data_IF_481005233656
#
_entry.id   IF_481005233656
#
_cell.length_a   1.000
_cell.length_b   1.000
_cell.length_c   1.000
_cell.angle_alpha   90.00
_cell.angle_beta   90.00
_cell.angle_gamma   90.00
#
_symmetry.space_group_name_H-M   'P 1'
#
loop_
_entity.id
_entity.type
_entity.pdbx_description
1 polymer ?
#
# COMPACT_ATOMS: atom_id res chain seq x y z
N UNK A 1 3.55 18.19 18.94
CA UNK A 1 2.49 18.93 17.86
C UNK A 1 3.54 19.87 17.46
N UNK A 2 4.32 20.75 18.11
CA UNK A 2 5.23 21.78 17.65
C UNK A 2 6.37 21.23 16.78
N UNK A 3 6.73 20.14 16.59
CA UNK A 3 8.34 19.30 15.71
C UNK A 3 7.49 18.65 14.66
N UNK A 4 5.92 18.58 14.37
CA UNK A 4 5.46 18.13 13.30
C UNK A 4 5.36 19.05 12.17
N UNK A 5 4.57 20.14 13.12
CA UNK A 5 4.52 21.31 12.44
C UNK A 5 6.01 22.30 11.37
N UNK A 6 7.24 21.91 12.12
CA UNK A 6 8.64 22.30 11.59
C UNK A 6 9.21 21.88 10.70
N UNK A 7 8.64 20.29 10.48
CA UNK A 7 8.68 19.18 9.40
C UNK A 7 7.64 19.52 8.09
N UNK A 8 6.89 19.46 8.33
CA UNK A 8 5.20 20.11 6.97
C UNK A 8 5.97 21.66 6.59
N UNK A 9 6.40 22.41 7.51
CA UNK A 9 6.66 23.44 7.15
C UNK A 9 8.20 23.73 6.02
N UNK A 10 9.13 22.84 6.64
CA UNK A 10 10.22 22.31 5.54
C UNK A 10 9.79 21.50 4.74
N UNK A 11 9.08 20.81 4.53
CA UNK A 11 8.59 20.20 3.29
C UNK A 11 8.13 21.66 2.32
N UNK A 12 6.86 22.37 2.45
CA UNK A 12 6.48 23.59 2.18
C UNK A 12 7.32 24.50 1.63
N UNK A 13 8.39 24.68 2.13
CA UNK A 13 9.55 25.80 1.71
C UNK A 13 10.40 25.03 0.42
N UNK A 14 10.48 23.54 0.22
CA UNK A 14 10.68 22.68 -0.80
C UNK A 14 10.05 22.62 -1.88
N UNK A 15 8.43 23.20 -1.91
CA UNK A 15 7.68 23.21 -2.93
C UNK A 15 7.63 24.65 -4.47
N UNK A 16 8.25 25.47 -3.16
CA UNK A 16 8.63 27.33 -3.90
C UNK A 16 9.57 27.02 -4.90
N UNK A 17 10.87 26.25 -4.60
CA UNK A 17 11.09 26.26 -5.72
C UNK A 17 11.15 25.64 -7.44
N UNK A 18 9.45 25.14 -7.08
CA UNK A 18 9.10 24.23 -8.48
C UNK A 18 8.55 25.31 -9.52
N UNK A 19 8.29 26.42 -9.12
CA UNK A 19 7.63 27.30 -10.24
C UNK A 19 8.44 27.96 -11.35
N UNK A 20 9.60 27.35 -11.43
CA UNK A 20 10.05 27.70 -13.11
C UNK A 20 10.15 26.29 -13.69
N UNK A 21 9.63 25.63 -13.43
CA UNK A 21 9.28 24.30 -14.41
C UNK A 21 8.02 24.41 -15.37
N UNK A 22 6.98 25.27 -14.85
CA UNK A 22 5.83 25.38 -15.98
C UNK A 22 6.21 26.22 -17.57
N UNK A 23 7.28 26.64 -17.46
CA UNK A 23 7.54 27.38 -18.99
C UNK A 23 8.20 26.19 -19.48
N UNK A 24 8.60 25.20 -19.04
CA UNK A 24 8.93 24.11 -20.59
C UNK A 24 7.58 23.32 -20.61
N UNK A 25 6.75 22.87 -20.34
CA UNK A 25 5.72 22.36 -20.87
C UNK A 25 4.99 22.62 -21.73
N UNK A 26 4.92 24.19 -22.25
CA UNK A 26 4.29 24.26 -23.39
C UNK A 26 4.64 23.83 -24.56
N UNK A 27 6.49 23.34 -24.91
CA UNK A 27 6.86 22.83 -25.73
C UNK A 27 7.10 21.24 -25.79
N UNK A 28 6.72 20.70 -24.64
CA UNK A 28 6.21 19.15 -24.53
C UNK A 28 4.77 18.56 -24.66
N UNK A 29 3.89 19.74 -24.71
CA UNK A 29 2.73 19.37 -24.97
C UNK A 29 2.19 19.74 -26.45
N UNK A 30 3.15 20.05 -27.38
CA UNK A 30 2.96 19.96 -28.78
C UNK A 30 3.37 18.86 -29.55
N UNK A 31 4.44 18.04 -28.76
CA UNK A 31 5.05 16.55 -29.07
C UNK A 31 3.61 15.43 -28.49
N UNK A 32 3.40 15.49 -27.53
CA UNK A 32 2.56 14.15 -26.74
C UNK A 32 0.50 14.47 -26.78
N UNK A 33 0.41 15.92 -27.22
CA UNK A 33 -0.91 16.66 -27.80
C UNK A 33 -1.71 15.58 -28.40
N UNK A 34 -1.16 14.94 -29.23
CA UNK A 34 -2.13 13.89 -30.43
C UNK A 34 -2.53 12.49 -29.82
N UNK A 35 -1.73 11.97 -28.77
CA UNK A 35 -1.77 11.26 -27.82
C UNK A 35 -3.36 10.46 -26.62
N UNK A 36 -4.36 11.65 -26.91
CA UNK A 36 -5.27 11.01 -25.62
C UNK A 36 -6.22 10.29 -26.14
N UNK A 37 -6.22 9.80 -27.42
CA UNK A 37 -7.47 9.04 -27.80
C UNK A 37 -6.64 7.52 -28.21
N UNK A 38 -5.84 7.43 -27.52
CA UNK A 38 -4.94 6.15 -28.24
C UNK A 38 -5.21 4.88 -27.30
N UNK A 39 -6.01 4.57 -26.48
CA UNK A 39 -5.94 3.29 -25.25
C UNK A 39 -6.25 2.01 -26.27
N UNK A 40 -6.16 2.29 -27.58
CA UNK A 40 -6.13 0.77 -28.79
C UNK A 40 -5.08 0.84 -29.54
N UNK A 41 -4.55 1.60 -29.04
CA UNK A 41 -3.13 2.27 -30.57
C UNK A 41 -1.92 1.47 -29.97
N UNK A 42 -1.60 1.14 -28.57
CA UNK A 42 -0.27 0.33 -28.41
C UNK A 42 -0.30 -0.99 -28.30
N UNK A 43 -0.95 -1.57 -29.07
CA UNK A 43 -1.00 -3.12 -28.91
C UNK A 43 -0.55 -3.46 -30.24
N UNK A 44 -0.25 -2.77 -31.13
CA UNK A 44 0.62 -3.26 -32.85
C UNK A 44 1.23 -2.02 -32.71
N UNK A 45 2.17 -2.79 -34.29
CA UNK A 45 3.35 -1.61 -34.45
C UNK A 45 2.55 -1.00 -35.48
N UNK A 46 3.38 -0.04 -36.13
CA UNK A 46 3.05 0.35 -37.46
C UNK A 46 2.67 -0.18 -38.80
N UNK A 47 3.07 -2.02 -38.70
CA UNK A 47 2.87 -2.80 -39.87
C UNK A 47 1.60 -3.70 -39.90
N UNK A 48 0.80 -3.15 -38.06
CA UNK A 48 -0.02 -4.17 -37.49
C UNK A 48 -0.07 -5.41 -36.80
N UNK A 49 0.96 -5.43 -36.04
CA UNK A 49 1.59 -6.90 -35.70
C UNK A 49 1.45 -6.52 -34.74
N UNK A 50 0.94 -7.59 -33.49
CA UNK A 50 0.68 -7.54 -32.11
C UNK A 50 2.22 -6.82 -31.70
N UNK A 51 2.32 -5.92 -30.86
CA UNK A 51 3.46 -5.69 -29.52
C UNK A 51 3.08 -6.49 -28.70
N UNK A 52 4.14 -7.72 -28.98
CA UNK A 52 4.37 -8.52 -27.62
C UNK A 52 4.15 -7.77 -26.17
N UNK A 53 3.85 -7.69 -25.35
CA UNK A 53 3.55 -6.87 -24.54
C UNK A 53 3.75 -8.24 -23.04
N UNK A 54 4.39 -9.03 -23.41
CA UNK A 54 4.84 -9.80 -22.66
C UNK A 54 6.43 -10.13 -22.91
N UNK A 55 7.30 -9.15 -23.79
CA UNK A 55 8.56 -8.89 -24.32
C UNK A 55 9.59 -8.66 -22.93
N UNK A 56 9.94 -9.29 -22.59
CA UNK A 56 10.84 -9.73 -21.00
C UNK A 56 11.52 -8.26 -21.60
N UNK A 57 11.26 -7.01 -20.70
CA UNK A 57 12.01 -6.13 -20.56
C UNK A 57 13.31 -6.58 -19.85
N UNK A 58 14.00 -6.35 -21.48
CA UNK A 58 15.44 -6.67 -20.83
C UNK A 58 15.93 -5.90 -19.06
N UNK A 59 16.03 -6.72 -18.31
CA UNK A 59 16.06 -6.43 -16.83
C UNK A 59 17.37 -5.20 -16.50
N UNK A 60 18.29 -5.08 -18.08
CA UNK A 60 19.68 -4.32 -18.00
C UNK A 60 19.31 -3.29 -18.34
N UNK A 61 18.02 -2.55 -19.23
CA UNK A 61 17.47 -1.19 -19.96
C UNK A 61 16.30 -0.83 -18.89
N UNK A 62 16.76 0.41 -18.12
CA UNK A 62 15.74 1.27 -17.37
C UNK A 62 14.52 2.03 -18.40
N UNK A 63 13.52 1.46 -18.52
CA UNK A 63 12.56 1.78 -19.58
C UNK A 63 12.16 2.70 -19.34
N UNK A 64 12.02 3.12 -20.48
CA UNK A 64 11.49 5.56 -19.97
C UNK A 64 10.06 5.33 -20.44
N UNK A 65 9.18 6.09 -19.44
CA UNK A 65 7.84 6.60 -19.39
C UNK A 65 7.50 5.81 -18.15
N UNK A 66 5.80 5.75 -18.01
CA UNK A 66 5.34 5.63 -16.77
C UNK A 66 5.13 4.27 -16.53
N UNK A 67 5.67 3.64 -15.93
CA UNK A 67 5.53 2.29 -15.16
C UNK A 67 5.61 1.62 -14.20
N UNK A 68 4.78 0.98 -13.51
CA UNK A 68 5.04 0.39 -11.77
C UNK A 68 5.29 -0.78 -11.51
N UNK A 69 5.83 -1.13 -10.68
CA UNK A 69 6.78 -2.20 -10.17
C UNK A 69 6.20 -2.28 -8.61
N UNK A 70 5.93 -4.13 -8.36
CA UNK A 70 6.46 -4.03 -6.49
C UNK A 70 7.60 -5.04 -6.75
N UNK A 71 8.10 -5.25 -5.34
CA UNK A 71 9.56 -6.13 -5.13
C UNK A 71 9.23 -7.10 -3.84
N UNK A 72 9.40 -8.25 -4.52
CA UNK A 72 9.69 -9.51 -3.16
C UNK A 72 10.30 -8.82 -1.83
N UNK A 73 9.28 -9.43 -0.68
CA UNK A 73 9.99 -8.99 1.00
C UNK A 73 11.30 -9.67 1.27
N UNK A 74 11.73 -11.23 0.69
CA UNK A 74 12.43 -11.99 0.83
C UNK A 74 14.08 -11.55 -0.02
N UNK A 75 13.69 -11.29 -1.28
CA UNK A 75 14.78 -11.52 -2.34
C UNK A 75 14.88 -9.99 -3.41
N UNK A 76 14.12 -9.00 -2.81
CA UNK A 76 14.00 -7.89 -3.69
C UNK A 76 13.31 -8.54 -4.73
N UNK A 77 12.78 -9.18 -5.69
CA UNK A 77 12.91 -9.52 -7.23
C UNK A 77 11.63 -8.39 -7.01
N UNK A 78 12.12 -8.36 -8.51
CA UNK A 78 11.08 -7.26 -8.91
C UNK A 78 9.97 -7.78 -9.76
N UNK A 79 9.00 -7.63 -9.76
CA UNK A 79 7.73 -8.01 -10.76
C UNK A 79 6.96 -6.60 -11.13
N UNK A 80 6.98 -6.36 -12.41
CA UNK A 80 6.03 -5.41 -12.88
C UNK A 80 4.95 -5.42 -13.15
N UNK A 81 3.97 -4.71 -12.71
CA UNK A 81 2.52 -4.15 -12.53
C UNK A 81 2.16 -2.90 -13.34
N UNK A 82 0.59 -3.17 -13.86
CA UNK A 82 0.14 -2.42 -14.87
C UNK A 82 -0.24 -0.89 -13.86
N UNK A 83 -0.32 -0.28 -14.81
CA UNK A 83 -0.49 1.41 -13.59
C UNK A 83 -1.70 1.85 -13.89
N UNK A 84 -2.10 1.82 -12.23
CA UNK A 84 -3.66 2.18 -12.27
C UNK A 84 -3.96 3.14 -13.00
N UNK A 85 -5.19 3.57 -13.61
CA UNK A 85 -5.13 4.18 -14.47
C UNK A 85 -6.77 4.21 -15.00
N UNK A 86 -7.13 3.26 -14.19
CA UNK A 86 -8.83 2.68 -14.46
C UNK A 86 -9.34 3.91 -13.63
N UNK A 87 -10.46 4.69 -14.02
CA UNK A 87 -11.43 5.31 -13.00
C UNK A 87 -12.38 4.58 -13.32
N UNK A 88 -12.56 3.25 -13.53
CA UNK A 88 -14.13 2.36 -13.18
C UNK A 88 -14.11 1.55 -11.52
N UNK A 89 -13.15 1.75 -11.00
CA UNK A 89 -12.74 1.68 -9.87
C UNK A 89 -13.87 2.52 -8.80
N UNK A 90 -14.43 3.05 -8.97
CA UNK A 90 -15.29 4.44 -7.86
C UNK A 90 -16.26 3.87 -7.30
N UNK A 91 -16.64 2.56 -7.30
CA UNK A 91 -17.62 1.97 -6.92
C UNK A 91 -16.96 1.59 -5.85
N UNK A 92 -15.88 0.82 -5.59
CA UNK A 92 -14.99 0.25 -4.67
C UNK A 92 -14.48 1.15 -4.17
N UNK A 93 -14.23 2.09 -3.98
CA UNK A 93 -13.50 2.91 -3.10
C UNK A 93 -13.10 2.80 -2.03
N UNK A 94 -14.11 2.15 -1.27
CA UNK A 94 -13.82 2.00 0.28
C UNK A 94 -12.85 0.93 0.28
N UNK A 95 -12.90 -0.49 -0.79
CA UNK A 95 -12.33 -1.09 -0.54
C UNK A 95 -12.50 -2.25 0.69
N UNK A 96 -13.83 -1.84 1.56
CA UNK A 96 -14.21 -3.12 2.56
C UNK A 96 -14.77 -4.56 1.95
N UNK A 97 -15.74 -4.31 0.98
CA UNK A 97 -16.07 -5.73 0.47
C UNK A 97 -15.34 -6.58 -0.69
N UNK A 98 -14.28 -5.79 -0.87
CA UNK A 98 -13.22 -6.25 -1.92
C UNK A 98 -14.01 -5.84 -3.32
N UNK A 99 -13.30 -6.62 -4.56
CA UNK A 99 -14.10 -6.03 -5.94
C UNK A 99 -14.61 -6.92 -6.30
N UNK A 100 -15.45 -7.96 -5.95
CA UNK A 100 -16.40 -8.97 -5.87
C UNK A 100 -17.33 -9.11 -4.80
N UNK A 101 -16.83 -8.52 -3.86
CA UNK A 101 -17.92 -8.79 -2.64
C UNK A 101 -17.49 -9.97 -1.95
N UNK A 102 -16.05 -10.78 -1.80
CA UNK A 102 -15.72 -11.69 -1.47
C UNK A 102 -15.28 -11.39 0.10
N UNK A 103 -15.60 -10.41 0.80
CA UNK A 103 -14.94 -9.86 2.36
C UNK A 103 -16.32 -9.86 3.19
N UNK A 104 -16.12 -10.52 4.50
CA UNK A 104 -17.16 -10.40 4.77
C UNK A 104 -16.93 -9.62 6.39
N UNK A 105 -17.44 -8.51 6.58
CA UNK A 105 -16.96 -7.37 7.78
C UNK A 105 -18.36 -7.29 8.28
N UNK A 106 -17.20 -6.37 9.19
CA UNK A 106 -18.67 -5.70 10.55
C UNK A 106 -19.82 -4.63 9.98
N UNK A 107 -19.74 -4.26 8.65
CA UNK A 107 -20.66 -3.36 8.10
C UNK A 107 -20.09 -1.95 8.39
N UNK A 108 -19.29 -1.69 9.16
CA UNK A 108 -18.52 -0.47 8.93
C UNK A 108 -17.20 -0.03 8.68
N UNK A 109 -16.78 0.94 7.88
CA UNK A 109 -15.67 1.39 7.16
C UNK A 109 -14.30 1.27 8.29
N UNK A 110 -13.27 0.41 7.79
CA UNK A 110 -12.73 0.33 8.63
C UNK A 110 -12.63 -0.74 9.71
N UNK A 111 -13.71 -1.51 9.73
CA UNK A 111 -13.94 -2.64 10.62
C UNK A 111 -13.01 -3.84 10.19
N UNK A 112 -13.24 -4.98 10.86
CA UNK A 112 -12.24 -6.41 10.22
C UNK A 112 -12.69 -6.87 9.91
N UNK A 113 -12.12 -7.29 8.74
CA UNK A 113 -12.69 -8.26 7.44
C UNK A 113 -12.29 -9.48 6.96
N UNK A 114 -12.78 -10.39 7.01
CA UNK A 114 -12.22 -11.75 6.61
C UNK A 114 -12.85 -11.87 5.18
N UNK A 115 -11.93 -12.79 4.16
CA UNK A 115 -12.63 -13.53 2.72
C UNK A 115 -12.66 -14.56 3.46
N UNK A 116 -14.04 -14.71 2.01
CA UNK A 116 -14.76 -16.15 2.05
C UNK A 116 -14.23 -17.03 1.30
N UNK A 117 -13.09 -16.40 0.44
CA UNK A 117 -12.48 -17.65 -0.18
C UNK A 117 -11.44 -17.70 0.24
N UNK A 118 -10.84 -19.31 0.97
CA UNK A 118 -10.57 -19.95 2.10
C UNK A 118 -9.27 -19.73 0.95
N UNK A 119 -9.07 -19.97 -0.47
CA UNK A 119 -7.62 -19.64 -0.74
C UNK A 119 -7.16 -18.12 -0.84
N UNK A 120 -7.78 -17.29 -0.81
CA UNK A 120 -7.69 -15.69 -0.98
C UNK A 120 -6.76 -15.37 0.26
N UNK A 121 -7.35 -16.43 1.72
CA UNK A 121 -6.37 -15.97 2.95
C UNK A 121 -5.12 -15.86 3.36
N UNK A 122 -4.90 -14.87 3.43
CA UNK A 122 -3.05 -14.65 3.60
C UNK A 122 -2.65 -15.35 5.13
N UNK A 123 -1.67 -15.79 4.97
CA UNK A 123 -1.20 -16.59 6.24
C UNK A 123 -0.91 -15.58 7.23
N UNK A 124 -1.37 -16.11 8.50
CA UNK A 124 -1.21 -15.24 9.90
C UNK A 124 -0.10 -14.95 10.32
N UNK A 125 0.36 -13.27 10.40
CA UNK A 125 1.43 -13.09 10.77
C UNK A 125 1.69 -13.06 11.67
N UNK A 126 2.91 -12.98 12.14
CA UNK A 126 3.30 -13.07 13.72
C UNK A 126 2.47 -12.28 14.79
N UNK A 127 2.46 -10.97 14.16
CA UNK A 127 1.49 -10.06 15.14
C UNK A 127 0.65 -10.04 14.76
N UNK A 128 -0.37 -10.92 14.38
CA UNK A 128 -2.11 -11.13 14.24
C UNK A 128 -2.88 -10.21 14.01
N UNK A 129 -2.71 -9.06 15.05
CA UNK A 129 -3.79 -8.08 15.36
C UNK A 129 -4.02 -6.88 14.13
N UNK A 130 -2.97 -7.21 13.70
CA UNK A 130 -3.16 -5.93 12.28
C UNK A 130 -3.48 -6.75 11.00
N UNK A 131 -3.67 -8.26 11.01
CA UNK A 131 -4.44 -9.22 9.68
C UNK A 131 -5.52 -8.58 9.07
N UNK A 132 -7.00 -8.56 10.36
CA UNK A 132 -8.16 -8.17 9.58
C UNK A 132 -8.09 -6.93 8.85
N UNK A 133 -7.42 -5.91 8.93
CA UNK A 133 -7.09 -4.83 8.57
C UNK A 133 -5.87 -4.71 7.32
N UNK A 134 -6.38 -5.89 6.07
CA UNK A 134 -5.13 -5.65 5.14
C UNK A 134 -5.31 -4.74 4.14
N UNK A 135 -7.13 -3.97 3.91
CA UNK A 135 -7.21 -3.14 3.02
C UNK A 135 -6.40 -1.84 3.16
N UNK A 136 -6.12 -1.64 4.41
CA UNK A 136 -5.07 -0.44 4.57
C UNK A 136 -3.83 -0.65 5.73
N UNK A 137 -3.24 -1.69 5.96
CA UNK A 137 -2.13 -2.09 6.21
C UNK A 137 -1.10 -2.42 5.05
N UNK A 138 -0.53 -1.46 5.05
CA UNK A 138 0.91 -2.08 3.71
C UNK A 138 1.81 -2.63 4.18
N UNK A 139 1.94 -4.04 3.75
CA UNK A 139 2.92 -4.82 4.08
C UNK A 139 4.00 -4.25 2.72
N UNK A 140 5.31 -4.50 2.74
CA UNK A 140 6.64 -4.41 2.01
C UNK A 140 6.45 -4.84 0.82
N UNK A 141 5.77 -5.82 0.36
CA UNK A 141 5.13 -6.57 -0.72
C UNK A 141 3.97 -5.67 -1.52
N UNK A 142 3.40 -5.21 -0.98
CA UNK A 142 1.94 -4.44 -1.31
C UNK A 142 2.25 -2.68 -1.69
N UNK A 143 3.50 -2.65 -1.56
CA UNK A 143 3.90 -1.01 -1.72
C UNK A 143 4.65 -1.25 -2.98
N UNK A 144 3.38 -0.20 -4.09
CA UNK A 144 4.11 0.02 -5.44
C UNK A 144 5.06 1.20 -5.64
N UNK A 145 6.07 0.71 -6.63
CA UNK A 145 7.14 1.82 -7.18
C UNK A 145 6.56 2.08 -8.47
N UNK A 146 6.64 3.71 -8.60
CA UNK A 146 6.38 3.85 -10.20
C UNK A 146 7.59 4.66 -10.16
N UNK A 147 7.74 4.31 -11.77
CA UNK A 147 8.43 5.39 -12.53
C UNK A 147 8.21 6.39 -13.47
N UNK A 148 8.14 7.64 -13.36
CA UNK A 148 7.76 8.84 -14.53
C UNK A 148 9.08 9.72 -14.66
N UNK A 149 8.15 10.38 -15.68
CA UNK A 149 9.11 11.46 -16.37
C UNK A 149 8.45 12.94 -15.89
N UNK A 150 7.26 12.67 -15.07
CA UNK A 150 6.57 14.28 -14.72
C UNK A 150 6.16 13.60 -13.20
N UNK A 151 6.18 13.95 -12.43
CA UNK A 151 5.63 14.04 -10.96
C UNK A 151 4.27 13.39 -11.31
N UNK A 152 3.83 12.23 -10.83
CA UNK A 152 2.79 11.03 -10.68
C UNK A 152 2.08 11.73 -9.38
N UNK A 153 0.91 11.57 -9.49
CA UNK A 153 0.08 11.88 -8.19
C UNK A 153 -1.47 10.85 -8.29
N UNK A 154 -2.18 10.11 -7.40
CA UNK A 154 -3.21 10.01 -7.50
C UNK A 154 -4.01 9.94 -5.99
N UNK A 155 -5.08 10.74 -6.47
CA UNK A 155 -5.97 11.13 -5.25
C UNK A 155 -7.18 10.15 -5.58
N UNK A 156 -7.74 9.92 -3.94
CA UNK A 156 -8.91 9.49 -4.19
C UNK A 156 -9.97 9.48 -2.34
N UNK A 157 -11.25 10.09 -2.93
CA UNK A 157 -11.83 10.77 -1.40
C UNK A 157 -12.91 9.89 -1.85
N UNK A 158 -13.56 9.22 -0.71
CA UNK A 158 -14.84 8.53 -0.23
C UNK A 158 -15.12 9.22 0.50
N UNK A 159 -16.63 9.36 0.83
CA UNK A 159 -17.48 10.02 1.82
C UNK A 159 -18.86 9.57 2.00
N UNK A 160 -19.11 8.54 2.67
CA UNK A 160 -20.23 7.55 2.69
C UNK A 160 -21.88 8.09 4.26
N UNK A 161 -22.35 7.53 4.20
CA UNK A 161 -23.25 8.00 5.15
C UNK A 161 -23.91 9.28 5.44
N UNK A 162 -24.76 9.36 6.80
CA UNK A 162 -24.69 10.40 7.40
C UNK A 162 -24.35 11.23 8.08
N UNK A 163 -25.52 11.96 9.05
CA UNK A 163 -24.62 12.75 10.59
C UNK A 163 -24.14 11.52 11.90
N UNK A 164 -24.69 10.48 11.40
CA UNK A 164 -24.27 9.28 12.69
C UNK A 164 -23.80 8.61 11.95
N UNK A 165 -23.68 8.03 10.84
CA UNK A 165 -22.70 6.68 10.56
C UNK A 165 -21.94 7.18 9.30
N UNK A 166 -21.54 8.43 9.25
CA UNK A 166 -20.68 8.74 8.39
C UNK A 166 -19.16 8.24 8.60
N UNK A 167 -18.66 7.98 7.03
CA UNK A 167 -17.69 7.53 6.40
C UNK A 167 -16.27 8.30 5.89
N UNK A 168 -15.48 8.34 5.80
CA UNK A 168 -14.20 9.06 5.30
C UNK A 168 -13.39 8.39 4.98
N UNK A 169 -12.95 7.98 3.43
CA UNK A 169 -11.86 7.93 2.95
C UNK A 169 -11.17 8.69 2.15
N UNK A 170 -9.08 9.19 2.35
CA UNK A 170 -8.77 9.71 1.63
C UNK A 170 -7.24 8.91 1.64
N UNK A 171 -7.35 8.65 -0.04
CA UNK A 171 -6.07 8.28 -0.10
C UNK A 171 -5.15 9.31 -1.24
N UNK A 172 -3.75 9.46 -0.49
CA UNK A 172 -2.87 10.13 -1.61
C UNK A 172 -1.43 9.11 -1.83
N UNK A 173 -1.25 9.14 -3.05
CA UNK A 173 -0.29 8.30 -3.53
C UNK A 173 0.72 9.78 -4.77
N UNK A 174 2.10 9.59 -4.34
CA UNK A 174 2.80 10.28 -4.83
C UNK A 174 4.14 9.84 -5.70
N UNK A 175 4.44 9.72 -6.76
CA UNK A 175 5.92 9.31 -6.90
C UNK A 175 6.64 10.28 -8.20
N UNK A 176 7.83 10.73 -7.51
CA UNK A 176 8.85 11.22 -8.66
C UNK A 176 9.95 10.64 -9.15
N UNK A 177 10.64 10.89 -9.65
CA UNK A 177 11.99 10.61 -10.39
C UNK A 177 12.95 11.82 -10.37
N UNK A 178 14.15 11.73 -9.28
CA UNK A 178 15.34 12.95 -9.22
C UNK A 178 16.17 12.69 -10.50
N UNK A 179 16.01 11.51 -11.41
CA UNK A 179 17.07 11.44 -12.30
C UNK A 179 16.15 9.98 -12.95
N UNK A 180 16.96 9.16 -14.14
CA UNK A 180 16.56 8.25 -14.42
C UNK A 180 16.78 6.88 -13.68
N UNK A 181 17.72 7.15 -12.81
CA UNK A 181 18.03 6.17 -11.59
C UNK A 181 17.34 5.38 -10.49
N UNK A 182 16.84 6.79 -9.96
CA UNK A 182 16.44 7.60 -8.64
C UNK A 182 14.78 7.71 -8.98
N UNK A 183 14.21 7.00 -7.91
CA UNK A 183 12.85 7.32 -7.92
C UNK A 183 12.47 7.46 -6.41
N UNK A 184 11.84 8.23 -5.87
CA UNK A 184 11.40 7.97 -4.46
C UNK A 184 9.33 9.04 -4.89
N UNK A 185 8.56 8.80 -3.57
CA UNK A 185 7.61 9.21 -3.11
C UNK A 185 7.19 8.75 -2.11
N UNK A 186 5.86 8.80 -1.69
CA UNK A 186 4.78 9.15 -0.25
C UNK A 186 3.48 8.10 -0.70
N UNK A 187 2.66 7.77 0.04
CA UNK A 187 1.60 7.74 0.16
C UNK A 187 0.80 7.87 1.32
N UNK A 188 -0.08 7.65 1.49
CA UNK A 188 -0.95 8.14 2.59
C UNK A 188 -2.38 7.74 2.47
N UNK A 189 -2.68 6.84 3.41
CA UNK A 189 -4.17 6.63 3.75
C UNK A 189 -4.96 6.79 4.79
N UNK A 190 -5.52 7.88 5.09
CA UNK A 190 -6.62 8.18 5.91
C UNK A 190 -8.10 7.67 5.80
N UNK A 191 -8.36 6.85 7.01
CA UNK A 191 -9.96 6.35 7.23
C UNK A 191 -10.39 6.89 8.24
N UNK A 192 -11.76 7.15 8.27
CA UNK A 192 -12.20 7.31 9.29
C UNK A 192 -13.85 6.89 8.91
N UNK A 193 -14.79 5.63 10.34
CA UNK A 193 -15.97 5.46 9.74
C UNK A 193 -16.56 5.74 11.19
N UNK A 194 -17.79 5.88 11.45
CA UNK A 194 -18.25 5.84 12.15
C UNK A 194 -19.84 4.05 12.02
N UNK A 195 -19.38 3.95 13.35
CA UNK A 195 -20.73 2.66 12.91
C UNK A 195 -21.91 2.87 13.37
N UNK A 196 -23.07 2.09 13.10
CA UNK A 196 -24.24 2.37 13.08
C UNK A 196 -24.71 1.93 14.66
N UNK A 197 -24.15 0.60 15.42
CA UNK A 197 -23.92 1.02 16.49
C UNK A 197 -23.65 1.83 17.42
N UNK A 198 -23.69 1.69 19.14
CA UNK A 198 -22.89 2.35 20.07
C UNK A 198 -21.15 2.01 20.47
N UNK A 199 -20.32 2.98 20.36
CA UNK A 199 -18.85 2.43 20.16
C UNK A 199 -18.48 1.70 19.20
N UNK A 200 -18.99 1.92 17.80
CA UNK A 200 -18.26 1.24 16.50
C UNK A 200 -17.59 2.44 15.96
N UNK A 201 -16.78 3.24 16.41
CA UNK A 201 -15.97 4.08 15.39
C UNK A 201 -14.21 3.38 15.17
N UNK A 202 -14.18 3.86 13.88
CA UNK A 202 -12.83 3.72 13.50
C UNK A 202 -11.60 4.90 12.95
N UNK A 203 -11.11 4.85 13.42
CA UNK A 203 -10.21 6.30 12.77
C UNK A 203 -8.63 5.68 12.30
N UNK A 204 -7.80 5.58 11.52
CA UNK A 204 -6.89 4.66 11.00
C UNK A 204 -5.94 5.91 10.22
N UNK A 205 -5.02 5.68 10.19
CA UNK A 205 -4.05 7.08 9.68
C UNK A 205 -2.88 5.80 9.18
N UNK A 206 -2.48 5.93 7.99
CA UNK A 206 -1.44 5.05 7.41
C UNK A 206 -0.62 5.62 6.33
N UNK A 207 0.70 5.88 6.50
CA UNK A 207 1.30 6.94 5.77
C UNK A 207 2.86 6.38 5.41
N UNK A 208 3.80 6.36 4.24
CA UNK A 208 4.82 5.84 4.31
C UNK A 208 5.69 6.40 3.02
N UNK A 209 7.14 6.39 3.01
CA UNK A 209 7.44 6.90 2.29
C UNK A 209 8.58 5.87 1.70
N UNK A 210 8.59 5.88 0.30
CA UNK A 210 9.32 4.74 -0.63
C UNK A 210 10.74 5.90 -1.32
N UNK A 211 11.77 5.13 -1.71
CA UNK A 211 12.65 5.17 -2.70
C UNK A 211 13.08 4.00 -3.59
N UNK A 212 13.55 4.36 -4.68
CA UNK A 212 14.13 3.53 -5.59
C UNK A 212 15.57 3.78 -6.29
N UNK A 213 16.40 2.48 -6.34
CA UNK A 213 18.10 3.50 -7.13
C UNK A 213 17.82 2.07 -8.20
N UNK A 214 17.73 2.33 -8.90
CA UNK A 214 17.98 0.98 -10.01
C UNK A 214 18.75 1.36 -10.90
N UNK A 215 20.30 1.19 -11.06
CA UNK A 215 21.85 1.33 -11.81
C UNK A 215 22.27 -0.11 -12.74
N UNK A 216 23.19 -0.06 -13.31
CA UNK A 216 23.38 -1.39 -13.89
C UNK A 216 24.26 -2.46 -12.25
N UNK A 217 24.74 -1.92 -11.81
CA UNK A 217 25.65 -2.58 -10.74
C UNK A 217 24.59 -2.63 -9.36
N UNK A 218 24.51 -1.79 -8.94
CA UNK A 218 23.63 -1.55 -8.24
C UNK A 218 21.99 -1.26 -8.35
N UNK A 219 21.01 -1.98 -7.17
CA UNK A 219 20.07 -1.52 -7.07
C UNK A 219 19.74 -1.59 -5.80
N UNK A 220 18.22 -1.05 -5.42
CA UNK A 220 17.77 -0.42 -4.46
C UNK A 220 16.74 -0.06 -3.71
N UNK A 221 16.24 -0.71 -3.15
CA UNK A 221 14.51 -0.10 -2.51
C UNK A 221 14.66 0.00 -1.21
N UNK A 222 14.19 0.93 -0.92
CA UNK A 222 13.83 1.41 0.61
C UNK A 222 12.41 1.60 0.97
N UNK A 223 11.95 1.23 1.41
CA UNK A 223 10.50 1.78 2.33
C UNK A 223 10.24 2.03 4.00
N UNK A 224 9.74 3.14 4.32
CA UNK A 224 9.57 3.13 5.49
C UNK A 224 7.33 3.24 6.06
N UNK A 225 7.09 2.91 6.55
CA UNK A 225 5.88 3.37 6.73
C UNK A 225 5.52 2.95 8.63
N UNK A 226 3.91 4.38 8.58
CA UNK A 226 3.49 3.92 10.07
C UNK A 226 1.92 3.62 9.46
N UNK A 227 1.69 2.85 10.87
CA UNK A 227 0.61 1.95 10.45
C UNK A 227 -0.47 2.64 12.04
N UNK A 228 -1.47 3.39 12.33
CA UNK A 228 -1.68 3.71 13.49
C UNK A 228 -3.39 3.50 13.23
N UNK A 229 -4.25 2.24 13.67
CA UNK A 229 -5.30 1.51 13.75
C UNK A 229 -5.86 2.29 15.15
N UNK A 230 -6.90 2.87 15.35
CA UNK A 230 -7.52 3.34 16.46
C UNK A 230 -9.17 3.03 16.05
N UNK A 231 -9.23 1.97 16.99
CA UNK A 231 -11.05 1.68 16.54
C UNK A 231 -11.72 1.65 18.41
N UNK A 232 -12.75 1.48 18.46
CA UNK A 232 -13.63 1.64 19.51
C UNK A 232 -13.84 0.00 19.05
N UNK A 233 -14.32 -0.85 20.45
CA UNK A 233 -15.07 -2.23 20.51
C UNK A 233 -16.25 -2.10 21.10
N UNK A 234 -17.13 -2.93 20.85
CA UNK A 234 -18.61 -2.70 21.37
C UNK A 234 -18.88 -4.02 21.73
N UNK A 235 -18.54 -5.27 21.64
CA UNK A 235 -18.51 -6.54 21.99
C UNK A 235 -19.95 -7.06 21.45
N UNK A 236 -20.47 -6.33 20.27
CA UNK A 236 -21.88 -6.60 20.34
C UNK A 236 -22.82 -6.56 20.64
N UNK A 237 -24.33 -6.27 20.32
CA UNK A 237 -25.18 -6.28 20.69
C UNK A 237 -26.06 -6.72 22.07
N UNK A 238 -26.32 -6.25 23.21
CA UNK A 238 -27.46 -7.59 24.26
C UNK A 238 -27.81 -8.16 24.20
N UNK A 239 -28.76 -7.95 23.37
CA UNK A 239 -29.57 -9.17 23.28
C UNK A 239 -30.15 -9.22 21.18
N UNK A 240 -30.17 -10.32 20.88
CA UNK A 240 -30.61 -10.61 19.51
C UNK A 240 -31.95 -10.52 18.93
N UNK A 241 -32.83 -10.03 19.96
CA UNK A 241 -34.21 -9.84 19.68
C UNK A 241 -34.37 -8.37 19.36
N UNK A 242 -33.13 -7.42 19.77
CA UNK A 242 -33.42 -6.10 19.25
C UNK A 242 -33.22 -6.14 17.52
N UNK A 243 -32.76 -7.39 16.98
CA UNK A 243 -32.65 -7.81 15.46
C UNK A 243 -33.97 -8.28 14.13
N UNK A 244 -34.15 -9.57 15.74
CA UNK A 244 -35.49 -10.88 15.58
C UNK A 244 -36.70 -10.17 15.33
N UNK A 245 -37.04 -9.56 16.46
CA UNK A 245 -38.40 -9.14 17.42
C UNK A 245 -38.44 -7.57 17.45
N UNK A 246 -37.61 -6.88 16.57
CA UNK A 246 -37.73 -5.53 17.00
C UNK A 246 -39.04 -4.51 17.43
N UNK A 247 -40.00 -4.87 17.40
CA UNK A 247 -41.46 -4.60 18.00
C UNK A 247 -41.83 -4.40 19.65
N UNK A 248 -41.22 -5.88 19.87
CA UNK A 248 -41.22 -6.16 21.26
C UNK A 248 -40.19 -5.17 21.90
N UNK A 249 -39.19 -5.51 21.67
CA UNK A 249 -37.99 -4.28 22.08
C UNK A 249 -38.17 -2.66 22.06
N UNK A 250 -38.81 -2.62 20.83
CA UNK A 250 -39.42 -0.96 21.54
C UNK A 250 -40.17 -0.14 22.27
N UNK A 251 -40.05 -1.24 22.92
CA UNK A 251 -41.29 0.06 24.42
C UNK A 251 -42.08 0.86 24.14
N UNK A 252 -43.04 0.44 22.92
CA UNK A 252 -43.66 1.32 22.50
C UNK A 252 -43.58 2.27 21.63
N UNK A 253 -42.31 2.38 21.40
CA UNK A 253 -41.91 3.27 20.09
C UNK A 253 -42.37 2.28 18.78
N UNK A 254 -42.59 3.37 17.54
CA UNK A 254 -42.77 3.06 16.56
C UNK A 254 -41.47 2.51 15.64
N UNK A 255 -40.33 3.27 15.84
CA UNK A 255 -38.88 2.59 15.21
C UNK A 255 -37.78 2.91 16.44
N UNK A 256 -37.08 2.52 16.33
CA UNK A 256 -35.85 3.20 16.89
C UNK A 256 -34.69 2.75 16.13
N UNK A 257 -33.52 3.64 15.88
CA UNK A 257 -32.55 3.69 15.72
C UNK A 257 -31.79 2.83 15.62
N UNK A 258 -30.52 2.02 15.23
CA UNK A 258 -29.19 0.83 15.38
C UNK A 258 -28.53 1.53 16.48
N UNK A 259 -28.04 3.15 16.97
CA UNK A 259 -27.12 3.29 18.06
C UNK A 259 -28.38 3.69 19.32
N UNK A 260 -29.29 3.04 19.14
CA UNK A 260 -30.03 3.27 20.77
C UNK A 260 -29.96 1.42 21.49
N UNK A 261 -29.74 0.66 20.20
CA UNK A 261 -29.35 -0.80 20.92
C UNK A 261 -28.68 -1.03 21.68
N UNK A 262 -28.45 -1.53 23.02
CA UNK A 262 -27.35 -1.25 23.91
C UNK A 262 -26.50 -2.95 23.26
N UNK A 263 -25.43 -2.46 23.81
CA UNK A 263 -23.73 -3.16 23.29
C UNK A 263 -23.46 -3.96 24.95
N UNK A 264 -22.61 -4.30 24.61
CA UNK A 264 -22.06 -5.31 25.52
C UNK A 264 -20.57 -4.93 26.70
N UNK A 265 -20.63 -3.96 25.48
CA UNK A 265 -19.23 -3.16 25.61
C UNK A 265 -19.17 -1.71 25.83
N UNK A 266 -18.61 -1.03 26.39
CA UNK A 266 -18.41 0.74 26.40
C UNK A 266 -17.04 0.86 26.90
N UNK A 267 -16.83 1.68 25.78
CA UNK A 267 -15.73 2.42 25.66
C UNK A 267 -14.67 2.19 25.89
N UNK A 268 -14.42 1.53 25.10
CA UNK A 268 -13.35 0.13 24.88
C UNK A 268 -12.15 0.67 23.37
N UNK A 269 -11.65 0.52 23.85
CA UNK A 269 -10.42 1.40 22.48
C UNK A 269 -9.50 0.53 22.31
N UNK A 270 -9.20 -0.55 21.25
CA UNK A 270 -8.12 -0.85 20.19
C UNK A 270 -7.19 -0.35 19.54
N UNK A 271 -6.16 -0.02 20.29
CA UNK A 271 -5.30 1.18 19.26
C UNK A 271 -3.74 0.13 18.80
N UNK A 272 -3.92 -0.30 17.66
CA UNK A 272 -2.13 -0.58 17.06
C UNK A 272 -1.56 0.48 16.36
N UNK A 273 -0.11 0.44 16.96
CA UNK A 273 0.68 1.36 16.14
C UNK A 273 1.99 0.11 15.82
N UNK A 274 2.21 0.19 14.26
CA UNK A 274 2.97 -0.21 13.80
C UNK A 274 4.17 1.06 12.98
N UNK A 275 5.59 0.62 12.93
CA UNK A 275 6.65 1.23 12.38
C UNK A 275 7.35 -0.09 11.84
N UNK A 276 7.12 -0.21 10.45
CA UNK A 276 7.77 -0.54 9.32
C UNK A 276 9.09 -0.11 8.69
N UNK A 277 9.89 -0.73 8.45
CA UNK A 277 11.59 0.26 7.85
C UNK A 277 12.13 -1.28 6.90
N UNK A 278 11.77 -1.17 5.56
CA UNK A 278 12.54 -2.13 4.73
C UNK A 278 13.07 -1.60 3.39
N UNK A 279 14.40 -2.10 3.91
CA UNK A 279 15.49 -2.32 2.88
C UNK A 279 15.65 -3.39 1.97
N UNK A 280 15.53 -3.24 0.63
CA UNK A 280 16.75 -4.18 0.11
C UNK A 280 17.35 -3.39 -1.12
N UNK A 281 18.69 -4.49 -1.16
CA UNK A 281 19.82 -3.83 -1.96
C UNK A 281 20.41 -4.86 -2.72
N UNK A 282 21.19 -4.94 -4.01
CA UNK A 282 21.82 -5.54 -4.93
C UNK A 282 22.63 -5.47 -5.60
N UNK A 283 23.99 -5.98 -5.31
CA UNK A 283 25.15 -4.96 -6.48
C UNK A 283 25.54 -6.84 -7.04
N UNK A 284 24.86 -6.38 -8.56
CA UNK A 284 25.03 -6.85 -9.50
C UNK A 284 27.16 -7.22 -10.09
N UNK A 285 27.52 -8.13 -9.86
CA UNK A 285 29.16 -8.23 -10.77
C UNK A 285 28.92 -9.27 -12.07
N UNK A 286 29.15 -7.93 -13.23
CA UNK A 286 29.08 -8.91 -14.36
C UNK A 286 30.04 -8.03 -15.43
N UNK A 287 30.23 -7.87 -17.01
CA UNK A 287 30.69 -7.22 -17.93
C UNK A 287 29.66 -6.70 -18.59
N UNK A 288 30.25 -5.95 -19.36
CA UNK A 288 29.67 -5.07 -20.28
C UNK A 288 29.74 -5.51 -21.49
N UNK A 289 28.81 -6.00 -22.43
CA UNK A 289 28.77 -6.56 -23.84
C UNK A 289 28.03 -5.31 -24.55
N UNK A 290 28.81 -5.26 -25.91
CA UNK A 290 27.87 -3.89 -26.96
C UNK A 290 27.14 -4.40 -27.88
N UNK A 291 25.63 -4.14 -28.12
CA UNK A 291 25.04 -4.46 -28.36
C UNK A 291 24.66 -3.51 -29.73
N UNK A 292 24.66 -4.18 -30.72
CA UNK A 292 24.31 -3.55 -32.22
C UNK A 292 23.00 -3.43 -32.44
N UNK A 293 21.98 -2.10 -32.24
CA UNK A 293 20.94 -1.49 -33.25
C UNK A 293 20.75 -1.20 -33.96
N UNK A 294 20.42 -1.75 -34.95
CA UNK A 294 20.00 -1.23 -36.62
C UNK A 294 18.95 -0.48 -36.23
N UNK A 295 18.84 1.01 -36.45
CA UNK A 295 17.82 2.12 -36.29
C UNK A 295 17.34 1.98 -37.47
N UNK A 296 18.03 2.05 -38.76
CA UNK A 296 18.12 2.56 -40.28
C UNK A 296 18.85 2.05 -41.03
N UNK A 297 18.44 1.54 -42.40
CA UNK A 297 19.46 0.85 -43.15
C UNK A 297 20.97 1.46 -43.21
N UNK A 298 21.15 2.25 -42.54
CA UNK A 298 22.64 2.87 -42.93
C UNK A 298 23.27 3.16 -41.39
N UNK A 299 22.46 2.68 -40.04
CA UNK A 299 22.93 3.30 -39.03
C UNK A 299 22.87 2.57 -38.06
N UNK A 300 24.14 2.12 -38.01
CA UNK A 300 24.41 0.94 -36.33
C UNK A 300 24.83 1.92 -35.33
N UNK A 301 23.54 1.69 -34.21
CA UNK A 301 24.11 2.68 -33.18
C UNK A 301 24.34 0.97 -32.04
N UNK A 302 25.47 1.78 -31.57
CA UNK A 302 26.34 0.70 -30.68
C UNK A 302 26.39 0.77 -29.25
N UNK A 303 25.73 -0.05 -28.76
CA UNK A 303 25.39 0.33 -27.27
C UNK A 303 26.04 -0.76 -26.21
N UNK A 304 26.50 0.12 -24.69
CA UNK A 304 26.97 -0.74 -23.90
C UNK A 304 25.93 -1.57 -23.13
N UNK A 305 25.49 -3.00 -23.13
CA UNK A 305 24.74 -3.30 -21.89
C UNK A 305 25.95 -3.90 -21.30
N UNK A 306 25.00 -3.79 -19.75
CA UNK A 306 25.67 -4.93 -18.60
C UNK A 306 24.92 -5.80 -18.74
N UNK A 307 25.98 -7.25 -18.50
CA UNK A 307 25.28 -8.20 -18.47
C UNK A 307 25.77 -9.03 -17.11
N UNK A 308 24.64 -9.12 -16.37
CA UNK A 308 25.10 -9.24 -14.47
C UNK A 308 25.69 -11.16 -14.52
N UNK A 309 26.62 -11.47 -13.87
CA UNK A 309 26.95 -12.89 -13.74
C UNK A 309 26.35 -13.43 -12.61
N UNK A 310 26.92 -12.92 -11.72
CA UNK A 310 26.21 -13.12 -9.83
C UNK A 310 25.88 -11.73 -9.22
N UNK A 311 24.89 -11.94 -8.49
CA UNK A 311 24.66 -11.12 -7.43
C UNK A 311 24.61 -10.96 -6.18
N UNK A 312 24.60 -10.09 -5.52
CA UNK A 312 24.82 -10.30 -4.14
C UNK A 312 23.53 -9.43 -3.64
N UNK A 313 22.39 -9.88 -3.05
CA UNK A 313 21.62 -9.80 -2.19
C UNK A 313 21.44 -9.68 -0.88
N UNK A 314 21.27 -8.43 -0.16
CA UNK A 314 20.77 -8.06 1.24
C UNK A 314 19.35 -7.49 1.33
N UNK A 315 18.08 -8.32 2.00
CA UNK A 315 17.61 -7.70 2.68
C UNK A 315 17.21 -7.92 3.91
N UNK A 316 17.01 -6.56 4.36
CA UNK A 316 16.40 -5.87 5.89
C UNK A 316 14.96 -5.21 6.03
N UNK A 317 14.59 -6.45 6.99
CA UNK A 317 12.94 -5.84 7.62
C UNK A 317 13.11 -5.80 9.83
N UNK A 318 12.70 -4.47 9.54
CA UNK A 318 12.46 -3.95 10.89
C UNK A 318 11.20 -3.69 11.49
N UNK A 319 10.51 -4.35 12.03
CA UNK A 319 8.73 -4.19 12.59
C UNK A 319 8.85 -3.86 13.79
N UNK A 320 8.36 -2.89 14.33
CA UNK A 320 8.18 -2.14 15.94
C UNK A 320 6.43 -2.06 16.25
N UNK A 321 6.06 -3.16 16.52
CA UNK A 321 4.47 -2.95 16.62
C UNK A 321 3.98 -2.84 18.01
N UNK A 322 3.31 -2.32 18.29
CA UNK A 322 2.57 -1.58 19.63
C UNK A 322 0.99 -1.83 19.68
N UNK A 323 0.45 -2.57 20.56
CA UNK A 323 -0.89 -2.71 20.92
C UNK A 323 -1.66 -2.09 22.03
N UNK A 324 -2.12 -1.35 22.41
CA UNK A 324 -3.02 -0.73 23.44
C UNK A 324 -4.22 -1.09 23.23
N UNK A 325 -4.60 -2.23 24.50
CA UNK A 325 -6.25 -2.09 24.54
C UNK A 325 -6.77 -1.43 25.83
N UNK A 326 -7.96 -0.50 26.00
CA UNK A 326 -7.61 0.39 26.97
C UNK A 326 -9.54 -0.03 26.87
N UNK A 327 -9.35 -0.15 28.57
CA UNK A 327 -11.30 -0.07 29.07
C UNK A 327 -11.16 1.06 30.47
N UNK A 328 -12.22 2.34 29.17
CA UNK A 328 -12.62 3.16 30.61
C UNK A 328 -13.22 3.34 31.32
N UNK A 329 -14.18 1.66 31.15
CA UNK A 329 -15.56 1.06 32.02
C UNK A 329 -15.31 -0.16 32.45
N UNK A 330 -14.31 -0.11 33.40
CA UNK A 330 -14.00 -1.64 34.04
C UNK A 330 -14.82 -2.41 34.41
N UNK A 331 -16.40 -1.75 35.00
CA UNK A 331 -16.96 -2.61 35.68
C UNK A 331 -17.74 -3.05 35.21
N UNK A 332 -18.33 -2.71 33.42
CA UNK A 332 -18.75 -2.79 32.55
C UNK A 332 -18.44 -4.52 31.96
N UNK A 333 -17.44 -4.04 31.54
CA UNK A 333 -16.21 -4.61 30.82
C UNK A 333 -15.88 -6.43 31.64
N UNK A 334 -15.55 -6.13 32.82
CA UNK A 334 -14.97 -6.97 33.13
C UNK A 334 -16.17 -8.44 33.69
N UNK A 335 -17.41 -7.94 33.24
CA UNK A 335 -18.31 -8.70 33.39
C UNK A 335 -18.13 -9.91 31.87
N UNK A 336 -17.68 -9.10 30.68
CA UNK A 336 -18.03 -9.64 29.49
C UNK A 336 -16.76 -10.52 29.47
N UNK A 337 -15.79 -10.36 29.96
CA UNK A 337 -14.66 -11.11 29.84
C UNK A 337 -14.43 -12.24 31.45
N UNK A 338 -14.78 -13.13 31.17
CA UNK A 338 -15.21 -14.53 31.96
C UNK A 338 -13.43 -14.78 33.08
N UNK A 339 -12.67 -15.01 31.90
CA UNK A 339 -11.21 -15.06 32.40
C UNK A 339 -10.16 -14.01 32.13
N UNK A 340 -9.73 -13.06 33.38
CA UNK A 340 -8.67 -12.25 32.83
C UNK A 340 -7.52 -12.69 33.55
N UNK A 341 -6.27 -13.37 32.65
CA UNK A 341 -5.11 -14.06 32.65
C UNK A 341 -4.15 -12.96 33.27
N UNK A 342 -4.32 -11.53 32.72
CA UNK A 342 -3.31 -10.64 33.11
C UNK A 342 -3.02 -9.61 33.53
N UNK A 343 -4.07 -9.66 34.83
CA UNK A 343 -4.32 -8.74 36.11
C UNK A 343 -5.72 -7.50 36.17
N UNK A 344 -5.34 -7.05 36.55
CA UNK A 344 -7.41 -6.08 36.94
C UNK A 344 -7.07 -4.86 36.15
N UNK A 345 -5.80 -4.62 35.22
CA UNK A 345 -5.15 -3.06 34.55
C UNK A 345 -6.01 -3.24 33.40
N UNK A 346 -6.98 -1.01 33.87
CA UNK A 346 -7.48 -1.33 32.31
C UNK A 346 -6.94 -0.80 31.27
N UNK A 347 -5.61 -1.42 31.07
CA UNK A 347 -5.09 -1.28 30.08
C UNK A 347 -3.87 -1.81 29.65
N UNK A 348 -4.09 -2.82 28.80
CA UNK A 348 -3.51 -4.06 28.52
C UNK A 348 -2.82 -3.39 26.91
N UNK A 349 -1.03 -4.10 26.90
CA UNK A 349 -0.10 -3.88 26.15
C UNK A 349 0.91 -4.62 25.59
N UNK A 350 0.64 -4.90 24.33
CA UNK A 350 1.60 -5.97 23.74
C UNK A 350 2.68 -4.96 22.86
N UNK A 351 3.68 -5.36 22.84
CA UNK A 351 5.04 -5.12 22.13
C UNK A 351 5.04 -6.08 21.43
N UNK A 352 5.84 -5.94 20.36
CA UNK A 352 6.77 -6.89 19.42
C UNK A 352 7.72 -5.72 18.22
N UNK A 353 8.76 -6.59 18.55
CA UNK A 353 9.89 -6.06 17.43
C UNK A 353 10.44 -7.44 16.87
N UNK A 354 10.22 -7.10 15.81
CA UNK A 354 11.03 -8.29 14.49
C UNK A 354 12.11 -7.66 13.48
N UNK A 355 13.43 -8.53 13.78
CA UNK A 355 14.41 -8.27 12.63
C UNK A 355 14.36 -9.12 11.56
N UNK A 356 14.01 -9.30 10.90
CA UNK A 356 14.49 -10.15 9.77
C UNK A 356 15.74 -9.50 8.88
N UNK A 357 16.49 -10.43 8.85
CA UNK A 357 17.85 -10.28 7.75
C UNK A 357 18.63 -11.40 6.51
N UNK A 358 17.80 -11.25 5.45
CA UNK A 358 18.46 -11.84 4.53
C UNK A 358 19.59 -11.71 3.94
N UNK A 359 20.28 -12.74 3.19
CA UNK A 359 21.85 -12.59 2.49
C UNK A 359 21.40 -13.62 1.45
N UNK A 360 21.75 -13.29 0.50
CA UNK A 360 21.39 -14.16 -0.77
C UNK A 360 22.79 -13.57 -1.56
N UNK A 361 23.03 -14.94 -2.34
CA UNK A 361 23.39 -15.04 -3.54
C UNK A 361 23.09 -15.22 -5.00
N UNK A 362 22.46 -14.73 -6.21
CA UNK A 362 21.74 -15.56 -7.20
C UNK A 362 22.76 -14.86 -8.31
N UNK A 363 22.64 -16.56 -9.10
CA UNK A 363 23.59 -16.78 -10.15
C UNK A 363 22.33 -16.31 -11.63
N UNK A 364 23.06 -15.16 -12.33
CA UNK A 364 22.31 -14.74 -13.36
C UNK A 364 22.76 -15.08 -14.72
N UNK A 365 21.98 -15.16 -15.73
CA UNK A 365 21.82 -15.78 -17.05
C UNK A 365 23.43 -15.31 -17.48
N UNK A 366 24.16 -14.33 -17.11
CA UNK A 366 25.33 -14.45 -17.46
C UNK A 366 26.42 -14.96 -17.23
N UNK A 367 26.27 -15.94 -16.11
CA UNK A 367 26.86 -17.27 -15.50
C UNK A 367 26.90 -18.41 -16.28
N UNK A 368 25.87 -19.08 -17.33
CA UNK A 368 25.48 -19.74 -17.95
C UNK A 368 26.56 -19.71 -19.12
N UNK A 369 26.55 -17.99 -19.56
CA UNK A 369 27.30 -17.97 -21.12
C UNK A 369 28.73 -17.64 -20.53
N UNK A 370 28.95 -17.60 -19.34
CA UNK A 370 30.58 -17.55 -19.11
C UNK A 370 31.15 -18.79 -18.38
N UNK A 371 30.39 -19.78 -18.04
CA UNK A 371 30.28 -20.89 -17.83
C UNK A 371 30.46 -21.98 -18.99
N UNK A 372 30.03 -21.22 -20.30
CA UNK A 372 29.80 -22.70 -20.91
C UNK A 372 31.27 -21.96 -22.06
N UNK A 373 31.99 -20.62 -21.69
CA UNK A 373 32.81 -20.19 -22.41
C UNK A 373 34.15 -20.90 -22.11
N UNK A 374 34.10 -21.31 -20.96
CA UNK A 374 35.94 -22.10 -19.92
C UNK A 374 34.89 -23.73 -20.17
#
# INVERSE_FOLDING_TARGET
MKRIFSIIFLLFLCFHTSLMAQRTMNTLNNQFGSSANGLDRNQYDRNGNPIDTTAVVDANTIPIGLYSWKVDSRFGNVTYIPVDTLQHAFQNSNDMGGYTGQYNYLGNLGSPRLSRIFFDRRDPSQYFFTDPYDFCVQRPEDVIFTNTFSPFTNLSYYKGGGSRDGEERFKSYFAINANKRLGFGFYIDYLYGRGLYQDQSTAFFNGGLFSSYRGDKYDMHFIFNNDNLKMAENGGITDDRYITNPLDMAEGKKEYSANEIPTRLSQIWNHNTSYHAFLTHRYNLGFYKEKQDSVDTDSVKITQVFVPVTSFIHTLQVDLNNRKYISYDDAQNQKYFEHNYLGTDSIDKTKRTSIKNTIGIALQEGFNKWAKAG
#
